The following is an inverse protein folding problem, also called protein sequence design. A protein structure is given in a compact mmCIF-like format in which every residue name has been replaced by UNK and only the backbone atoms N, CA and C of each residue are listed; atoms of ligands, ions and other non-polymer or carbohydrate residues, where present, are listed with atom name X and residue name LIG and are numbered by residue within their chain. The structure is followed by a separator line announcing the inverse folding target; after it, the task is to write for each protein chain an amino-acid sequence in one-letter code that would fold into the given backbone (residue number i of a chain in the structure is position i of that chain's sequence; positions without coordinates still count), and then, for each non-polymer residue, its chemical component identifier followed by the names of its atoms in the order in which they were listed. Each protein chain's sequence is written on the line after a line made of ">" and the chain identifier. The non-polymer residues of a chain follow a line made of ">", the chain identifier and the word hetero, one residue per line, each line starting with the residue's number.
data_IF_211341851825
#
_entry.id   IF_211341851825
#
_cell.length_a   1.000
_cell.length_b   1.000
_cell.length_c   1.000
_cell.angle_alpha   90.00
_cell.angle_beta   90.00
_cell.angle_gamma   90.00
#
_symmetry.space_group_name_H-M   'P 1'
#
loop_
_entity.id
_entity.type
_entity.pdbx_description
1 polymer ?
#
# COMPACT_ATOMS: atom_id res chain seq x y z
N UNK A 1 -26.07 -3.09 9.72
CA UNK A 1 -25.29 -3.89 8.74
C UNK A 1 -24.53 -2.75 8.17
N UNK A 2 -23.36 -2.57 9.33
CA UNK A 2 -22.64 -1.05 8.73
C UNK A 2 -22.15 -0.98 7.40
N UNK A 3 -21.14 -0.13 6.89
CA UNK A 3 -20.68 -0.56 6.03
C UNK A 3 -18.77 -0.89 5.77
N UNK A 4 -18.62 -2.20 4.85
CA UNK A 4 -17.80 -2.54 4.49
C UNK A 4 -16.81 -2.27 4.07
N UNK A 5 -15.56 -1.76 4.19
CA UNK A 5 -14.18 -1.69 3.55
C UNK A 5 -13.36 -2.68 2.91
N UNK A 6 -12.80 -2.61 1.77
CA UNK A 6 -11.53 -3.48 1.53
C UNK A 6 -10.26 -2.57 1.24
N UNK A 7 -9.24 -3.31 2.62
CA UNK A 7 -8.21 -2.02 2.24
C UNK A 7 -6.88 -3.13 2.28
N UNK A 8 -6.19 -2.78 0.64
CA UNK A 8 -5.15 -3.48 0.22
C UNK A 8 -4.29 -2.94 0.79
N UNK A 9 -3.06 -4.21 0.52
CA UNK A 9 -1.87 -4.38 1.85
C UNK A 9 -0.67 -3.43 1.17
N UNK A 10 0.68 -3.01 1.50
CA UNK A 10 1.47 -2.22 0.93
C UNK A 10 2.66 -2.97 0.91
N UNK A 11 4.23 -2.60 0.48
CA UNK A 11 5.29 -3.30 0.12
C UNK A 11 5.87 -3.48 1.45
N UNK A 12 5.87 -4.39 2.25
CA UNK A 12 6.52 -5.28 3.52
C UNK A 12 6.12 -6.22 4.26
N UNK A 13 4.82 -6.61 3.38
CA UNK A 13 3.57 -7.77 3.76
C UNK A 13 4.12 -9.03 2.90
N UNK A 14 5.28 -9.07 1.70
CA UNK A 14 5.55 -9.83 0.68
C UNK A 14 5.87 -11.05 2.07
N UNK A 15 6.06 -12.68 1.25
CA UNK A 15 6.51 -13.55 1.52
C UNK A 15 6.51 -14.64 0.92
N UNK A 16 7.45 -15.65 0.67
CA UNK A 16 7.45 -17.21 -0.14
C UNK A 16 6.07 -18.26 0.00
N UNK A 17 5.40 -17.96 -1.22
CA UNK A 17 4.13 -18.84 -0.58
C UNK A 17 2.93 -18.07 -0.89
N UNK A 18 2.90 -16.52 -0.96
CA UNK A 18 1.75 -15.87 -0.64
C UNK A 18 0.80 -15.73 -1.92
N UNK A 19 -0.49 -15.60 -1.59
CA UNK A 19 -1.30 -16.07 -2.40
C UNK A 19 -1.51 -17.99 -2.89
N UNK A 20 -0.70 -18.63 -2.94
CA UNK A 20 -1.14 -19.46 -3.49
C UNK A 20 -2.33 -20.90 -3.15
N UNK A 21 -2.73 -20.29 -1.84
CA UNK A 21 -3.30 -20.78 -1.49
C UNK A 21 -5.19 -20.77 -1.76
N UNK A 22 -5.29 -18.85 -2.66
CA UNK A 22 -6.10 -18.63 -3.26
C UNK A 22 -6.33 -19.09 -4.54
N UNK A 23 -5.38 -18.98 -4.98
CA UNK A 23 -4.51 -19.42 -6.31
C UNK A 23 -5.40 -20.59 -6.70
N UNK A 24 -5.35 -21.83 -5.61
CA UNK A 24 -5.79 -23.33 -5.63
C UNK A 24 -7.32 -23.31 -5.65
N UNK A 25 -7.58 -22.64 -4.63
CA UNK A 25 -8.86 -22.89 -4.05
C UNK A 25 -10.40 -21.55 -4.39
N UNK A 26 -9.70 -21.01 -5.50
CA UNK A 26 -10.38 -20.05 -6.02
C UNK A 26 -10.90 -19.55 -7.37
N UNK A 27 -11.05 -20.09 -8.52
CA UNK A 27 -11.10 -19.28 -10.03
C UNK A 27 -10.94 -18.33 -10.08
N UNK A 28 -11.51 -17.20 -9.36
CA UNK A 28 -11.45 -15.73 -9.71
C UNK A 28 -10.13 -15.16 -9.40
N UNK A 29 -9.65 -15.81 -7.91
CA UNK A 29 -8.13 -15.65 -7.72
C UNK A 29 -7.10 -16.35 -8.75
N UNK A 30 -7.24 -17.28 -9.48
CA UNK A 30 -6.16 -18.10 -10.19
C UNK A 30 -6.26 -17.05 -11.61
N UNK A 31 -7.61 -16.65 -12.04
CA UNK A 31 -7.57 -16.00 -13.36
C UNK A 31 -6.88 -14.57 -13.17
N UNK A 32 -6.45 -14.01 -12.06
CA UNK A 32 -5.80 -12.70 -11.98
C UNK A 32 -4.27 -13.40 -11.64
N UNK A 33 -3.87 -14.28 -11.26
CA UNK A 33 -2.27 -14.79 -11.41
C UNK A 33 -2.24 -15.41 -12.97
N UNK A 34 -3.36 -15.85 -13.58
CA UNK A 34 -3.18 -15.91 -15.07
C UNK A 34 -2.65 -14.54 -15.81
N UNK A 35 -3.55 -13.23 -15.77
CA UNK A 35 -3.85 -12.35 -16.04
C UNK A 35 -2.22 -11.75 -15.90
N UNK A 36 -1.76 -11.79 -14.81
CA UNK A 36 -0.74 -11.70 -14.29
C UNK A 36 0.57 -12.19 -15.11
N UNK A 37 0.72 -13.34 -15.38
CA UNK A 37 1.82 -13.83 -16.26
C UNK A 37 1.72 -13.83 -17.52
N UNK A 38 0.53 -13.53 -18.03
CA UNK A 38 0.35 -13.31 -19.50
C UNK A 38 1.31 -12.02 -19.98
N UNK A 39 1.26 -11.04 -18.61
CA UNK A 39 1.97 -9.76 -18.91
C UNK A 39 3.24 -9.62 -18.48
N UNK A 40 3.81 -10.26 -17.41
CA UNK A 40 4.92 -10.43 -16.76
C UNK A 40 5.26 -11.73 -16.68
N UNK A 41 5.64 -12.38 -17.11
CA UNK A 41 6.04 -14.46 -17.19
C UNK A 41 6.33 -14.46 -15.79
N UNK A 42 6.15 -15.24 -15.36
CA UNK A 42 6.45 -16.45 -13.78
C UNK A 42 6.47 -15.19 -12.30
N UNK A 43 5.40 -14.24 -12.44
CA UNK A 43 4.70 -13.27 -11.69
C UNK A 43 4.04 -14.67 -10.54
N UNK A 44 3.38 -15.54 -11.15
CA UNK A 44 2.81 -16.79 -9.96
C UNK A 44 3.87 -17.13 -9.41
N UNK A 45 4.72 -17.86 -10.54
CA UNK A 45 5.99 -18.83 -10.05
C UNK A 45 6.75 -17.56 -8.71
N UNK A 46 7.25 -16.72 -9.05
CA UNK A 46 7.89 -15.78 -8.41
C UNK A 46 7.22 -15.06 -6.62
N UNK A 47 5.65 -15.40 -6.44
CA UNK A 47 4.94 -15.04 -5.56
C UNK A 47 4.59 -16.43 -4.95
N UNK A 48 4.30 -17.89 -5.39
CA UNK A 48 5.03 -18.29 -4.83
C UNK A 48 6.27 -19.57 -4.20
N UNK A 49 7.52 -19.50 -5.08
CA UNK A 49 8.35 -19.67 -4.71
C UNK A 49 9.72 -18.64 -4.46
N UNK A 50 9.40 -17.43 -5.40
CA UNK A 50 10.60 -16.63 -5.04
C UNK A 50 10.80 -16.45 -3.53
N UNK A 51 12.33 -16.26 -3.42
CA UNK A 51 13.13 -16.01 -2.08
C UNK A 51 12.68 -14.55 -1.84
N UNK A 52 13.33 -14.60 -0.44
CA UNK A 52 12.73 -13.14 0.55
C UNK A 52 13.74 -12.25 -0.27
N UNK A 53 15.18 -12.82 -0.63
CA UNK A 53 15.91 -11.25 -1.52
C UNK A 53 15.01 -11.25 -2.78
N UNK A 54 14.85 -11.76 -3.62
CA UNK A 54 14.25 -11.67 -4.73
C UNK A 54 12.40 -10.61 -4.53
N UNK A 55 12.09 -11.49 -3.21
CA UNK A 55 10.82 -10.13 -3.22
C UNK A 55 10.55 -9.08 -2.55
N UNK A 56 12.00 -9.14 -2.07
CA UNK A 56 12.53 -7.41 -1.32
C UNK A 56 12.63 -6.25 -1.96
N UNK A 57 12.82 -6.75 -3.50
CA UNK A 57 13.20 -5.85 -5.08
C UNK A 57 11.75 -5.37 -5.20
N UNK A 58 11.80 -4.02 -5.35
CA UNK A 58 10.72 -3.15 -5.59
C UNK A 58 10.43 -3.59 -6.54
N UNK A 59 10.87 -3.68 -7.84
CA UNK A 59 10.32 -4.38 -9.02
C UNK A 59 9.84 -5.62 -8.61
N UNK A 60 9.96 -6.27 -7.78
CA UNK A 60 9.21 -7.40 -7.62
C UNK A 60 8.33 -7.30 -7.04
N UNK A 61 8.48 -6.70 -5.73
CA UNK A 61 7.32 -6.88 -4.55
C UNK A 61 6.27 -5.81 -5.16
N UNK A 62 6.10 -5.14 -6.03
CA UNK A 62 4.79 -4.12 -6.15
C UNK A 62 4.07 -5.08 -6.91
N UNK A 63 4.91 -5.46 -8.07
CA UNK A 63 3.32 -6.41 -8.96
C UNK A 63 3.21 -7.87 -8.49
N UNK A 64 3.84 -8.43 -7.35
CA UNK A 64 3.42 -9.79 -7.26
C UNK A 64 2.47 -9.45 -5.77
N UNK A 65 2.99 -8.32 -4.47
CA UNK A 65 1.82 -8.02 -3.84
C UNK A 65 0.59 -7.71 -4.56
N UNK A 66 0.56 -6.86 -5.45
CA UNK A 66 -0.71 -6.33 -6.64
C UNK A 66 -1.56 -7.39 -6.60
N UNK A 67 -0.95 -8.55 -7.35
CA UNK A 67 -1.36 -9.76 -7.99
C UNK A 67 -2.24 -10.28 -7.02
N UNK A 68 -1.65 -10.61 -5.24
CA UNK A 68 -1.59 -11.26 -4.67
C UNK A 68 -3.36 -10.67 -3.71
N UNK A 69 -3.07 -9.51 -3.70
CA UNK A 69 -3.85 -8.53 -3.17
C UNK A 69 -5.39 -8.38 -4.02
N UNK A 70 -5.30 -8.60 -5.70
CA UNK A 70 -6.24 -8.36 -6.05
C UNK A 70 -7.15 -9.96 -6.46
N UNK A 71 -6.15 -10.96 -6.37
CA UNK A 71 -6.86 -11.87 -6.61
C UNK A 71 -7.52 -12.56 -4.81
N UNK A 72 -7.28 -12.25 -3.94
CA UNK A 72 -7.97 -12.36 -2.70
C UNK A 72 -9.20 -10.85 -2.38
N UNK A 73 -9.29 -10.28 -3.53
CA UNK A 73 -10.69 -8.89 -3.17
C UNK A 73 -11.65 -9.57 -4.57
N UNK A 74 -11.04 -10.52 -5.44
CA UNK A 74 -11.82 -11.29 -6.50
C UNK A 74 -12.64 -13.09 -5.86
N UNK A 75 -11.68 -13.19 -5.02
CA UNK A 75 -12.15 -14.25 -4.22
C UNK A 75 -13.41 -14.09 -3.48
N UNK A 76 -13.18 -12.81 -2.35
CA UNK A 76 -14.29 -12.50 -1.43
C UNK A 76 -15.58 -12.12 -2.33
N UNK A 77 -15.68 -11.40 -3.41
CA UNK A 77 -16.34 -11.12 -4.46
C UNK A 77 -17.32 -12.67 -4.79
N UNK A 78 -16.25 -13.10 -4.98
CA UNK A 78 -17.03 -14.55 -5.73
C UNK A 78 -17.93 -15.68 -4.62
N UNK A 79 -17.14 -15.74 -3.67
CA UNK A 79 -17.97 -15.69 -2.15
C UNK A 79 -19.63 -14.44 -1.99
N UNK A 80 -19.57 -13.82 -2.28
CA UNK A 80 -20.98 -12.73 -2.63
C UNK A 80 -20.28 -11.38 -1.71
N UNK A 81 -19.26 -11.38 -0.87
CA UNK A 81 -18.59 -10.57 -0.21
C UNK A 81 -18.36 -9.62 -1.02
N UNK A 82 -19.03 -8.27 -1.07
CA UNK A 82 -18.64 -7.02 -1.55
C UNK A 82 -18.28 -6.06 -1.00
N UNK A 83 -17.17 -4.68 -0.89
CA UNK A 83 -17.48 -3.38 -0.16
C UNK A 83 -17.90 -2.19 -0.50
N UNK A 84 -18.58 -2.03 0.28
CA UNK A 84 -19.40 -0.48 -0.01
C UNK A 84 -17.93 0.60 -0.09
N UNK A 85 -16.65 0.40 0.07
CA UNK A 85 -16.04 1.51 -0.70
C UNK A 85 -14.18 0.91 -0.01
N UNK A 86 -13.25 1.50 -0.73
CA UNK A 86 -12.02 0.66 -0.86
C UNK A 86 -11.06 1.84 -0.93
N UNK A 87 -9.49 1.30 -0.14
CA UNK A 87 -8.38 2.11 0.07
C UNK A 87 -6.83 1.06 -0.21
N UNK A 88 -6.06 1.93 -0.27
CA UNK A 88 -4.70 1.03 -0.47
C UNK A 88 -3.31 1.88 -0.04
N UNK A 89 -2.93 1.10 0.63
CA UNK A 89 -1.59 1.28 1.42
C UNK A 89 -0.60 1.10 0.59
N UNK A 90 0.09 3.02 -0.06
CA UNK A 90 1.07 2.97 -1.29
C UNK A 90 0.82 2.46 -2.02
N UNK A 91 1.59 0.62 -2.93
CA UNK A 91 1.30 0.22 -3.77
C UNK A 91 0.08 -1.09 -3.88
N UNK A 92 -0.84 -0.96 -2.32
CA UNK A 92 -1.88 -1.41 -2.77
C UNK A 92 -2.83 -0.33 -3.49
N UNK A 93 -2.71 1.37 -3.30
CA UNK A 93 -3.98 2.14 -4.06
C UNK A 93 -3.98 1.17 -5.75
N UNK A 94 -2.66 1.09 -6.05
CA UNK A 94 -3.01 0.44 -7.06
C UNK A 94 -4.02 -0.86 -7.64
N UNK A 95 -3.73 -1.68 -6.48
CA UNK A 95 -4.92 -2.77 -6.28
C UNK A 95 -6.33 -2.43 -6.02
N UNK A 96 -6.50 -0.71 -5.68
CA UNK A 96 -7.88 -0.43 -4.70
C UNK A 96 -8.27 0.46 -6.40
N UNK A 97 -7.45 0.70 -7.07
CA UNK A 97 -7.51 1.44 -8.18
C UNK A 97 -8.09 0.48 -9.68
N UNK A 98 -7.46 -0.76 -9.78
CA UNK A 98 -8.15 -2.04 -10.66
C UNK A 98 -9.72 -2.60 -9.31
N UNK A 99 -9.48 -2.85 -8.71
CA UNK A 99 -10.70 -3.09 -7.86
C UNK A 99 -11.98 -2.53 -7.78
N UNK A 100 -11.95 -1.36 -8.10
CA UNK A 100 -12.60 -0.20 -8.00
C UNK A 100 -12.91 0.46 -9.52
N UNK A 101 -12.49 -0.41 -10.63
CA UNK A 101 -13.05 -0.25 -12.15
C UNK A 101 -12.52 1.32 -12.45
N UNK A 102 -11.90 1.79 -12.05
CA UNK A 102 -10.90 2.76 -12.54
C UNK A 102 -10.05 2.52 -13.60
N UNK A 103 -9.28 1.36 -13.05
CA UNK A 103 -8.50 0.77 -14.40
C UNK A 103 -8.66 -0.69 -14.28
N UNK A 104 -8.52 -1.24 -15.28
CA UNK A 104 -8.43 -2.54 -15.97
C UNK A 104 -7.81 -3.16 -15.13
N UNK A 105 -8.22 -4.81 -14.56
CA UNK A 105 -6.93 -5.37 -14.04
C UNK A 105 -5.57 -5.23 -14.94
N UNK A 106 -5.73 -5.49 -15.93
CA UNK A 106 -4.54 -5.40 -16.91
C UNK A 106 -4.06 -4.41 -16.78
N UNK A 107 -4.39 -2.90 -16.95
CA UNK A 107 -3.86 -1.54 -17.24
C UNK A 107 -3.20 -1.45 -16.06
N UNK A 108 -3.72 -1.71 -14.89
CA UNK A 108 -3.84 -1.79 -13.18
C UNK A 108 -2.15 -2.53 -13.17
N UNK A 109 -2.40 -3.40 -13.78
CA UNK A 109 -0.85 -4.24 -13.17
C UNK A 109 0.49 -4.16 -13.89
N UNK A 110 0.14 -3.86 -15.62
CA UNK A 110 0.95 -2.60 -16.28
C UNK A 110 1.59 -1.27 -15.56
N UNK A 111 0.75 -0.50 -14.72
CA UNK A 111 0.78 0.36 -14.18
C UNK A 111 1.72 0.48 -13.05
N UNK A 112 1.11 -1.00 -12.09
CA UNK A 112 1.99 -1.29 -11.10
C UNK A 112 3.56 -1.97 -11.28
N UNK A 113 3.71 -2.75 -12.31
CA UNK A 113 4.80 -3.11 -12.82
C UNK A 113 6.10 -1.64 -13.34
N UNK A 114 5.43 -0.62 -13.87
CA UNK A 114 5.89 0.44 -14.23
C UNK A 114 6.41 1.29 -13.26
N UNK A 115 5.14 1.35 -11.80
CA UNK A 115 5.66 2.12 -10.96
C UNK A 115 6.49 1.15 -10.19
N UNK A 116 6.71 0.24 -9.91
CA UNK A 116 7.89 -0.50 -9.62
C UNK A 116 9.24 -0.70 -10.02
N UNK A 117 9.79 -0.24 -11.51
CA UNK A 117 10.71 0.20 -11.72
C UNK A 117 11.09 1.46 -12.03
N UNK A 118 10.37 2.59 -11.79
CA UNK A 118 10.90 3.93 -11.52
C UNK A 118 10.94 4.31 -10.46
N UNK A 119 10.53 3.63 -9.16
CA UNK A 119 10.66 3.67 -7.63
C UNK A 119 12.32 2.86 -7.35
N UNK A 120 12.22 1.93 -7.98
CA UNK A 120 13.63 1.35 -7.35
C UNK A 120 14.70 1.59 -8.76
N UNK A 121 14.30 2.16 -9.60
CA UNK A 121 15.74 3.28 -10.30
C UNK A 121 16.35 4.51 -9.73
N UNK A 122 14.73 5.27 -8.83
CA UNK A 122 14.49 6.83 -8.31
C UNK A 122 15.48 6.27 -7.04
N UNK A 123 15.38 5.40 -6.36
CA UNK A 123 16.11 4.21 -5.01
C UNK A 123 17.43 4.44 -5.55
N UNK A 124 17.86 4.10 -6.68
CA UNK A 124 18.96 3.96 -6.78
C UNK A 124 20.02 5.18 -7.15
N UNK A 125 19.16 5.82 -7.75
CA UNK A 125 19.72 7.02 -7.72
C UNK A 125 19.69 8.29 -7.00
N UNK A 126 18.89 8.11 -6.28
CA UNK A 126 18.98 9.33 -5.32
C UNK A 126 18.50 8.09 -3.71
N UNK A 127 19.73 7.47 -3.06
CA UNK A 127 19.69 6.63 -1.93
C UNK A 127 19.51 7.52 -0.44
N UNK A 128 18.28 6.65 0.08
CA UNK A 128 17.90 7.52 1.41
C UNK A 128 17.72 6.38 2.39
N UNK A 129 17.02 6.78 3.31
CA UNK A 129 16.61 5.79 4.78
C UNK A 129 15.39 5.75 4.86
N UNK A 130 14.73 5.15 5.15
CA UNK A 130 13.06 5.56 6.42
C UNK A 130 13.66 4.49 7.89
N UNK A 131 13.00 5.22 8.31
CA UNK A 131 12.86 4.91 9.85
C UNK A 131 11.30 5.27 10.35
N UNK A 132 10.87 3.95 10.66
CA UNK A 132 9.78 3.95 11.66
C UNK A 132 9.90 4.83 12.86
N UNK A 133 8.94 5.32 13.76
CA UNK A 133 9.37 5.82 14.73
C UNK A 133 7.62 6.03 15.62
N UNK A 134 7.85 5.80 16.69
CA UNK A 134 6.88 5.07 17.65
C UNK A 134 7.02 5.76 18.85
N UNK A 135 5.38 5.51 19.15
CA UNK A 135 5.20 7.05 20.56
C UNK A 135 5.18 8.19 20.98
N UNK A 136 5.74 8.81 19.86
CA UNK A 136 5.34 10.16 19.24
C UNK A 136 4.05 10.46 18.12
N UNK A 137 3.46 11.53 19.11
CA UNK A 137 2.35 11.94 17.99
C UNK A 137 3.20 12.35 16.51
N UNK A 138 2.06 12.32 15.53
CA UNK A 138 2.61 13.12 14.33
C UNK A 138 3.32 14.16 14.59
N UNK A 139 3.04 15.21 14.95
CA UNK A 139 3.45 16.64 15.05
C UNK A 139 4.94 16.78 16.07
N UNK A 140 5.28 15.99 16.90
CA UNK A 140 6.35 15.72 17.21
C UNK A 140 7.36 14.46 16.70
N UNK A 141 6.83 14.45 15.88
CA UNK A 141 8.01 13.87 14.47
C UNK A 141 8.12 14.64 13.78
N UNK A 142 7.00 15.59 12.97
CA UNK A 142 7.11 16.89 12.09
C UNK A 142 7.95 17.81 12.45
N UNK A 143 8.21 17.91 14.08
CA UNK A 143 9.19 19.02 14.84
C UNK A 143 11.02 18.59 14.74
N UNK A 144 10.76 17.14 15.11
CA UNK A 144 11.99 16.36 14.89
C UNK A 144 13.11 16.73 13.20
N UNK A 145 11.65 16.17 12.67
CA UNK A 145 11.81 16.09 11.22
C UNK A 145 12.65 17.75 10.38
N UNK A 146 12.23 18.30 11.09
CA UNK A 146 12.48 19.58 10.96
C UNK A 146 14.15 20.29 11.28
N UNK A 147 14.32 20.16 11.84
CA UNK A 147 15.78 19.64 12.52
C UNK A 147 16.93 19.26 11.71
N UNK A 148 16.78 18.44 10.80
CA UNK A 148 17.85 18.12 9.62
C UNK A 148 17.28 17.67 8.15
N UNK A 149 18.03 18.18 7.61
CA UNK A 149 18.02 18.49 5.85
C UNK A 149 17.39 17.19 5.21
N UNK A 150 16.18 17.32 4.57
CA UNK A 150 15.92 16.54 3.29
C UNK A 150 15.46 15.42 4.70
N UNK A 151 14.66 15.37 5.31
CA UNK A 151 14.11 14.76 6.17
C UNK A 151 12.19 15.05 6.53
N UNK A 152 12.16 14.24 6.20
CA UNK A 152 10.00 14.05 5.92
C UNK A 152 9.42 13.16 6.28
N UNK A 153 8.20 13.25 7.45
CA UNK A 153 7.22 12.35 7.39
C UNK A 153 6.67 11.60 6.11
N UNK A 154 6.60 10.94 5.87
CA UNK A 154 5.87 10.05 4.55
C UNK A 154 4.82 9.04 4.80
N UNK A 155 4.70 7.91 6.14
CA UNK A 155 3.36 7.88 6.39
C UNK A 155 2.92 7.97 7.62
N UNK A 156 1.83 8.76 7.65
CA UNK A 156 1.14 8.99 9.25
C UNK A 156 0.35 7.37 9.36
N UNK A 157 0.62 6.17 9.81
CA UNK A 157 0.02 5.22 10.18
C UNK A 157 -0.99 5.13 11.35
N UNK A 158 -0.61 5.70 12.34
CA UNK A 158 -1.68 5.93 13.21
C UNK A 158 -1.24 6.81 14.34
N UNK A 159 -1.62 7.20 15.12
CA UNK A 159 -1.95 7.98 16.64
C UNK A 159 -0.52 8.47 17.02
N UNK A 160 0.36 7.00 17.41
CA UNK A 160 1.41 6.84 17.90
C UNK A 160 2.47 6.16 16.75
N UNK A 161 2.28 5.94 15.71
CA UNK A 161 3.37 5.53 14.37
C UNK A 161 3.26 6.63 13.02
N UNK A 162 4.58 6.67 12.76
CA UNK A 162 4.70 7.94 11.68
C UNK A 162 6.51 7.34 10.87
N UNK A 163 5.93 6.82 9.79
CA UNK A 163 7.64 6.56 9.02
C UNK A 163 7.67 8.29 8.67
N UNK A 164 9.37 8.07 8.89
CA UNK A 164 9.87 9.17 7.92
C UNK A 164 10.92 8.72 7.26
N UNK A 165 11.41 9.37 5.95
CA UNK A 165 12.25 9.35 5.19
C UNK A 165 13.65 10.34 5.46
N UNK A 166 14.42 9.74 4.82
CA UNK A 166 15.81 10.25 5.45
C UNK A 166 17.13 10.38 4.12
N UNK A 167 18.12 11.37 4.70
CA UNK A 167 19.28 10.42 3.72
C UNK A 167 20.36 9.55 4.56
N UNK A 168 20.89 8.98 4.03
CA UNK A 168 21.53 7.69 4.69
C UNK A 168 22.31 8.40 5.68
N UNK A 169 22.69 9.68 5.37
CA UNK A 169 23.92 10.48 6.42
C UNK A 169 23.22 10.88 7.68
N UNK A 170 21.57 11.11 7.61
CA UNK A 170 21.42 11.78 8.79
C UNK A 170 19.97 10.32 9.47
N UNK A 171 20.12 9.47 9.12
CA UNK A 171 19.74 7.88 9.66
C UNK A 171 19.62 7.91 11.03
N UNK A 172 20.67 7.75 11.18
CA UNK A 172 21.32 7.26 12.41
C UNK A 172 20.95 8.52 13.53
N UNK A 173 21.82 9.73 13.49
CA UNK A 173 20.95 10.74 14.10
C UNK A 173 20.06 11.12 14.39
N UNK A 174 18.87 11.09 13.38
CA UNK A 174 17.75 11.40 13.26
C UNK A 174 17.00 10.32 14.21
N UNK A 175 17.52 8.90 14.01
CA UNK A 175 17.04 7.50 15.28
C UNK A 175 17.54 8.49 16.59
N UNK A 176 18.56 8.95 17.12
CA UNK A 176 19.09 9.60 18.54
C UNK A 176 18.41 10.30 18.52
N UNK A 177 17.89 11.45 17.99
CA UNK A 177 17.50 12.56 18.14
C UNK A 177 15.83 12.09 18.67
N UNK A 178 15.19 11.23 18.18
CA UNK A 178 13.34 10.60 18.52
C UNK A 178 13.71 9.91 19.57
N UNK A 179 14.75 9.36 19.78
CA UNK A 179 14.99 8.32 21.20
C UNK A 179 14.69 9.84 22.29
N UNK A 180 16.43 10.80 22.25
CA UNK A 180 16.38 11.96 23.07
C UNK A 180 14.97 12.58 23.93
N UNK A 181 13.39 12.01 23.00
CA UNK A 181 12.23 13.18 22.74
C UNK A 181 11.64 11.87 23.13
N UNK A 182 12.24 10.51 23.90
CA UNK A 182 11.16 9.75 24.39
C UNK A 182 10.73 8.57 23.78
N UNK A 183 10.71 8.67 22.25
CA UNK A 183 10.34 7.64 21.31
C UNK A 183 11.11 6.62 20.80
N UNK A 184 10.88 5.95 20.10
CA UNK A 184 11.54 4.48 19.70
C UNK A 184 11.58 4.68 18.06
N UNK A 185 12.71 4.71 17.38
CA UNK A 185 13.09 4.56 15.53
C UNK A 185 13.61 3.29 15.48
N UNK A 186 12.97 2.58 14.47
CA UNK A 186 13.81 1.53 13.58
C UNK A 186 13.83 1.88 12.57
N UNK A 187 14.84 1.49 11.57
CA UNK A 187 15.74 2.09 10.51
C UNK A 187 14.75 0.23 9.65
N UNK A 188 14.19 1.27 8.42
CA UNK A 188 13.38 -0.12 7.79
C UNK A 188 14.48 -0.36 6.60
N UNK A 189 14.41 -1.95 6.44
CA UNK A 189 14.53 -2.79 4.93
C UNK A 189 14.30 -2.70 3.56
N UNK A 190 14.66 -1.40 3.42
CA UNK A 190 14.00 -0.38 2.10
C UNK A 190 15.26 -0.21 1.45
N UNK A 191 15.00 0.10 0.19
CA UNK A 191 15.91 0.23 -0.74
C UNK A 191 16.09 1.98 -0.84
N UNK A 192 15.24 2.99 -0.50
CA UNK A 192 15.09 4.40 -0.95
C UNK A 192 14.19 5.02 0.09
N UNK A 193 14.16 6.41 -0.17
CA UNK A 193 13.35 7.07 0.82
C UNK A 193 11.83 7.11 -0.17
N UNK A 194 10.78 6.61 0.37
CA UNK A 194 9.84 6.31 -0.66
C UNK A 194 9.04 7.59 -0.18
N UNK A 195 7.79 8.31 -0.88
CA UNK A 195 6.75 9.21 -0.50
C UNK A 195 7.46 10.20 -0.01
N UNK A 196 8.59 10.82 -0.66
CA UNK A 196 8.96 12.04 -0.37
C UNK A 196 9.59 12.58 -1.96
N UNK A 197 10.26 13.78 -1.87
CA UNK A 197 10.85 14.32 -2.78
C UNK A 197 11.92 13.97 -3.36
N UNK A 198 12.63 12.76 -2.76
CA UNK A 198 13.88 11.55 -3.47
C UNK A 198 13.21 10.64 -4.47
N UNK A 199 11.19 10.80 -4.66
CA UNK A 199 10.02 10.12 -5.43
C UNK A 199 10.48 10.98 -6.75
N UNK A 200 10.71 12.06 -6.66
CA UNK A 200 10.26 12.89 -7.70
C UNK A 200 10.34 12.86 -9.35
N UNK A 201 11.80 11.93 -9.54
CA UNK A 201 12.07 11.50 -10.78
C UNK A 201 10.92 10.44 -10.95
N UNK A 202 10.30 9.75 -10.30
CA UNK A 202 9.56 8.36 -10.17
C UNK A 202 7.97 8.64 -10.38
N UNK A 203 7.89 9.56 -9.54
CA UNK A 203 6.23 10.14 -10.16
C UNK A 203 6.34 11.07 -11.32
N UNK A 204 7.37 12.00 -12.19
CA UNK A 204 7.70 12.62 -13.23
C UNK A 204 7.35 11.68 -14.34
N UNK A 205 8.01 10.39 -14.13
CA UNK A 205 8.23 9.15 -14.77
C UNK A 205 6.86 8.63 -14.87
N UNK A 206 5.91 7.86 -13.79
CA UNK A 206 4.81 7.43 -13.85
C UNK A 206 3.49 8.69 -14.61
N UNK A 207 3.99 9.98 -14.51
CA UNK A 207 2.81 10.83 -15.07
C UNK A 207 3.01 10.66 -16.41
N UNK A 208 4.40 10.58 -17.40
CA UNK A 208 4.50 10.62 -18.33
C UNK A 208 3.55 9.08 -18.98
N UNK A 209 3.80 8.02 -18.20
CA UNK A 209 3.67 6.73 -18.94
C UNK A 209 2.29 7.17 -18.22
N UNK A 210 1.09 7.59 -17.60
CA UNK A 210 -0.41 7.62 -17.43
C UNK A 210 -0.83 8.24 -18.92
N UNK A 211 -0.24 9.61 -19.24
CA UNK A 211 -0.49 9.77 -20.23
C UNK A 211 -1.86 9.30 -21.63
N UNK A 212 -1.26 7.97 -21.79
CA UNK A 212 -2.23 6.99 -22.33
C UNK A 212 -2.50 6.26 -22.04
N UNK A 213 -3.01 6.07 -20.67
CA UNK A 213 -3.91 5.19 -19.72
C UNK A 213 -5.31 5.46 -19.93
N UNK A 214 -6.35 5.13 -19.84
CA UNK A 214 -7.50 5.69 -20.02
C UNK A 214 -8.04 5.25 -17.96
N UNK A 215 -8.46 6.35 -17.63
CA UNK A 215 -8.99 6.24 -16.35
C UNK A 215 -10.43 6.08 -16.59
N UNK A 216 -10.79 5.61 -15.62
CA UNK A 216 -12.81 5.46 -15.79
C UNK A 216 -13.41 5.94 -14.26
N UNK A 217 -14.75 6.09 -14.18
CA UNK A 217 -15.16 6.33 -13.09
C UNK A 217 -15.48 5.40 -12.20
N UNK A 218 -15.09 5.30 -11.18
CA UNK A 218 -14.93 4.47 -9.91
C UNK A 218 -16.25 3.99 -10.03
N UNK A 219 -16.09 2.58 -9.68
CA UNK A 219 -17.57 1.65 -9.55
C UNK A 219 -18.22 1.04 -8.38
N UNK A 220 -16.78 1.14 -6.97
CA UNK A 220 -16.95 1.31 -6.03
C UNK A 220 -15.79 2.67 -5.52
N UNK A 221 -16.73 3.46 -4.45
CA UNK A 221 -15.25 4.12 -3.67
C UNK A 221 -14.57 4.42 -3.07
N UNK A 222 -13.34 4.61 -3.67
CA UNK A 222 -11.99 4.77 -3.38
C UNK A 222 -11.52 5.94 -2.79
N UNK A 223 -10.80 5.75 -1.65
CA UNK A 223 -9.83 6.90 -0.64
C UNK A 223 -8.27 6.90 -1.30
N UNK A 224 -8.12 8.18 -1.72
CA UNK A 224 -6.64 8.63 -2.07
C UNK A 224 -5.68 8.32 -0.60
N UNK A 225 -4.84 7.91 -0.84
CA UNK A 225 -2.85 7.95 -0.07
C UNK A 225 -2.72 9.52 0.17
N UNK A 226 -2.57 10.29 -1.01
CA UNK A 226 -2.53 11.63 -0.77
C UNK A 226 -3.63 12.72 -0.48
N UNK A 227 -4.56 12.45 -0.67
CA UNK A 227 -5.37 13.47 0.07
C UNK A 227 -6.19 12.81 1.06
N UNK A 228 -6.18 11.89 1.27
CA UNK A 228 -7.01 11.24 2.78
C UNK A 228 -8.30 11.08 2.16
N UNK A 229 -9.00 12.08 0.91
CA UNK A 229 -10.44 11.96 0.66
C UNK A 229 -11.21 10.97 -0.35
N UNK A 230 -12.00 10.71 -0.85
CA UNK A 230 -12.78 9.93 -1.94
C UNK A 230 -11.81 10.52 -2.97
N UNK A 231 -11.73 9.72 -4.07
CA UNK A 231 -11.54 10.01 -5.50
C UNK A 231 -11.95 10.95 -6.10
N UNK A 232 -11.73 12.26 -6.46
CA UNK A 232 -11.75 13.14 -7.29
C UNK A 232 -11.27 14.30 -7.87
N UNK A 233 -11.30 14.64 -9.39
CA UNK A 233 -11.22 15.57 -9.94
C UNK A 233 -10.30 14.91 -11.01
N UNK A 234 -9.14 14.80 -11.38
CA UNK A 234 -7.94 14.43 -11.71
C UNK A 234 -7.36 13.05 -11.56
N UNK A 235 -7.59 11.91 -11.68
CA UNK A 235 -7.36 11.41 -10.93
C UNK A 235 -5.90 10.56 -11.49
N UNK A 236 -5.23 11.32 -12.67
CA UNK A 236 -3.91 10.61 -13.26
C UNK A 236 -3.51 11.85 -11.97
N UNK A 237 -3.65 13.02 -11.86
CA UNK A 237 -2.82 13.42 -10.67
C UNK A 237 -2.72 13.10 -9.42
N UNK A 238 -4.17 12.48 -8.78
CA UNK A 238 -3.75 11.55 -7.71
C UNK A 238 -2.77 10.89 -7.44
N UNK A 239 -2.67 9.74 -8.40
CA UNK A 239 -1.81 9.02 -8.65
C UNK A 239 -0.01 8.77 -8.77
N UNK A 240 0.02 9.75 -9.38
CA UNK A 240 1.14 10.72 -9.56
C UNK A 240 1.55 11.34 -8.57
N UNK A 241 0.61 12.12 -7.75
CA UNK A 241 1.36 12.80 -6.51
C UNK A 241 1.60 11.60 -5.47
N UNK A 242 0.63 10.82 -5.56
CA UNK A 242 1.01 9.62 -4.16
C UNK A 242 2.61 9.11 -4.30
N UNK A 243 3.65 8.98 -5.21
CA UNK A 243 4.44 8.29 -5.21
C UNK A 243 5.59 9.55 -4.57
N UNK A 244 5.36 10.93 -3.91
CA UNK A 244 5.80 11.44 -4.03
C UNK A 244 5.89 12.14 -2.63
N UNK A 245 4.73 12.46 -2.33
CA UNK A 245 3.87 12.54 -1.48
C UNK A 245 3.32 11.67 0.07
N UNK A 246 3.20 12.24 0.93
CA UNK A 246 2.87 11.13 2.69
C UNK A 246 1.66 10.47 2.50
N UNK A 247 1.56 8.84 2.35
CA UNK A 247 0.48 8.50 2.57
C UNK A 247 -0.47 8.73 4.05
N UNK A 248 -1.09 9.50 4.29
CA UNK A 248 -2.22 9.62 5.02
C UNK A 248 -3.25 8.63 5.38
N UNK A 249 -2.45 7.42 5.81
CA UNK A 249 -3.24 6.28 5.75
C UNK A 249 -4.15 6.41 7.46
N UNK A 250 -3.62 7.31 8.35
CA UNK A 250 -4.57 7.08 9.66
C UNK A 250 -6.22 7.87 9.35
N UNK A 251 -5.79 8.92 9.00
CA UNK A 251 -6.99 10.39 8.36
C UNK A 251 -7.65 9.55 7.33
N UNK A 252 -7.13 8.55 6.51
CA UNK A 252 -8.33 7.56 5.53
C UNK A 252 -9.20 6.90 6.34
N UNK A 253 -8.59 6.31 7.15
CA UNK A 253 -9.52 5.67 7.80
C UNK A 253 -10.32 6.11 8.87
N UNK A 254 -9.80 6.75 9.25
CA UNK A 254 -11.11 7.78 10.25
C UNK A 254 -11.68 8.49 9.49
N UNK A 255 -11.33 8.76 8.16
CA UNK A 255 -12.89 9.57 7.10
C UNK A 255 -13.59 8.59 6.61
N UNK A 256 -13.15 7.18 6.32
CA UNK A 256 -13.91 5.76 6.29
C UNK A 256 -15.17 5.57 7.51
N UNK A 257 -14.37 5.95 8.51
CA UNK A 257 -15.34 5.40 9.58
C UNK A 257 -15.83 6.60 10.11
N UNK A 258 -15.74 7.85 9.81
CA UNK A 258 -16.93 9.16 9.64
C UNK A 258 -18.09 8.75 8.46
N UNK A 259 -17.48 8.11 7.51
CA UNK A 259 -18.46 7.74 6.51
C UNK A 259 -19.37 7.00 6.88
N UNK A 260 -19.32 6.63 7.78
CA UNK A 260 -20.45 4.89 8.20
C UNK A 260 -19.61 3.47 8.19
N UNK A 261 -18.01 3.63 7.67
CA UNK A 261 -17.61 2.13 7.83
C UNK A 261 -17.24 1.66 9.23
N UNK A 262 -17.68 0.48 9.53
CA UNK A 262 -17.66 -0.05 10.68
C UNK A 262 -16.72 -0.91 10.38
N UNK A 263 -16.67 -2.19 9.64
CA UNK A 263 -16.00 -3.13 9.07
C UNK A 263 -14.80 -3.02 8.25
N UNK A 264 -13.60 -3.16 8.37
CA UNK A 264 -12.49 -3.47 7.38
C UNK A 264 -12.03 -4.97 7.87
N UNK A 265 -11.69 -5.02 5.70
CA UNK A 265 -11.18 -6.60 5.30
C UNK A 265 -9.51 -5.84 4.81
N UNK A 266 -8.58 -6.58 5.37
CA UNK A 266 -7.60 -6.55 4.89
C UNK A 266 -7.58 -7.53 3.86
N UNK A 267 -7.12 -7.51 3.07
CA UNK A 267 -7.23 -8.45 1.30
C UNK A 267 -5.75 -8.46 1.32
N UNK A 268 -5.19 -9.50 0.97
CA UNK A 268 -4.63 -10.72 0.53
C UNK A 268 -3.52 -10.41 1.36
N UNK A 269 -1.83 -10.13 1.29
CA UNK A 269 -0.72 -10.35 1.89
C UNK A 269 -0.82 -9.61 2.86
N UNK A 270 -1.04 -10.66 4.26
CA UNK A 270 -0.52 -10.16 5.74
C UNK A 270 -1.30 -9.75 6.55
N UNK A 271 -1.02 -8.59 7.51
CA UNK A 271 -2.06 -8.09 8.58
C UNK A 271 -1.86 -6.84 9.31
N UNK A 272 -0.64 -6.01 8.59
CA UNK A 272 -0.42 -4.91 9.15
C UNK A 272 -1.47 -3.70 9.41
N UNK A 273 -2.45 -3.90 8.25
CA UNK A 273 -3.37 -2.80 7.41
C UNK A 273 -4.17 -3.04 8.75
N UNK A 274 -4.42 -4.25 9.41
CA UNK A 274 -5.74 -4.76 10.12
C UNK A 274 -4.82 -4.04 11.85
N UNK A 275 -4.03 -4.13 11.88
CA UNK A 275 -3.09 -3.87 13.14
C UNK A 275 -2.88 -2.37 13.17
N UNK A 276 -3.11 -1.50 12.33
CA UNK A 276 -3.14 0.05 12.01
C UNK A 276 -4.29 0.57 12.42
N UNK A 277 -5.67 -0.04 11.47
CA UNK A 277 -7.11 0.41 12.02
C UNK A 277 -7.49 0.06 13.52
N UNK A 278 -6.86 -0.93 14.05
CA UNK A 278 -7.31 -1.55 15.59
C UNK A 278 -6.81 -0.56 16.42
N UNK A 279 -5.46 0.25 15.95
CA UNK A 279 -4.87 1.19 16.77
C UNK A 279 -5.51 3.04 16.58
N UNK A 280 -6.12 2.63 15.40
CA UNK A 280 -6.77 3.76 15.22
C UNK A 280 -7.93 3.90 15.69
N UNK A 281 -8.91 2.99 15.54
CA UNK A 281 -10.00 2.62 16.26
C UNK A 281 -10.60 1.52 16.71
N UNK A 282 -10.07 0.79 18.15
CA UNK A 282 -10.83 -0.16 18.76
C UNK A 282 -11.76 -0.47 18.40
N UNK A 283 -13.17 0.55 18.32
CA UNK A 283 -14.29 -0.17 18.23
C UNK A 283 -14.96 -1.01 16.71
N UNK A 284 -14.55 -0.63 15.91
CA UNK A 284 -14.01 -1.10 14.38
C UNK A 284 -14.09 -2.49 13.82
N UNK A 285 -14.33 -3.27 13.63
CA UNK A 285 -14.03 -4.55 13.03
C UNK A 285 -13.06 -4.55 12.23
N UNK A 286 -12.09 -5.78 12.47
CA UNK A 286 -11.28 -5.51 11.36
C UNK A 286 -10.38 -7.20 11.29
N UNK A 287 -10.15 -7.39 10.09
CA UNK A 287 -10.39 -9.26 9.73
C UNK A 287 -8.89 -8.93 8.64
N UNK A 288 -8.98 -9.91 8.37
CA UNK A 288 -7.59 -10.23 7.17
C UNK A 288 -7.71 -11.32 6.59
N UNK A 289 -7.69 -11.26 4.83
CA UNK A 289 -8.44 -12.49 4.53
C UNK A 289 -7.38 -12.62 3.40
N UNK A 290 -6.43 -13.94 3.49
CA UNK A 290 -5.69 -14.18 2.83
C UNK A 290 -5.24 -15.96 2.17
N UNK A 291 -6.22 -16.51 2.62
CA UNK A 291 -7.07 -17.82 2.74
C UNK A 291 -7.97 -18.22 2.11
N UNK A 292 -8.91 -19.04 1.76
CA UNK A 292 -10.06 -19.71 1.73
C UNK A 292 -11.02 -19.99 3.06
N UNK A 293 -10.08 -20.08 3.86
CA UNK A 293 -10.35 -20.87 5.56
C UNK A 293 -10.65 -19.05 5.83
N UNK A 294 -9.89 -18.41 5.77
CA UNK A 294 -10.08 -16.98 6.01
C UNK A 294 -11.49 -16.15 5.94
N UNK A 295 -11.89 -16.60 4.47
CA UNK A 295 -13.01 -16.03 3.77
C UNK A 295 -13.95 -17.32 4.57
N UNK A 296 -13.60 -18.20 4.72
CA UNK A 296 -15.12 -19.07 5.08
C UNK A 296 -15.26 -18.69 6.67
N UNK A 297 -14.04 -18.23 7.22
CA UNK A 297 -14.08 -18.22 8.83
C UNK A 297 -14.75 -16.58 8.60
N UNK A 298 -15.31 -15.70 8.39
CA UNK A 298 -15.94 -14.36 8.14
C UNK A 298 -17.22 -14.55 8.69
N UNK A 299 -16.89 -14.10 9.71
CA UNK A 299 -18.10 -13.47 10.55
C UNK A 299 -18.68 -11.93 10.64
N UNK A 300 -18.87 -11.78 9.55
CA UNK A 300 -19.68 -10.18 9.02
C UNK A 300 -20.85 -9.30 9.60
#
# INVERSE_FOLDING_TARGET
>A
MGKIAFIFSGQGAQYSGMGKNLYDNSPSAKAVYEMADSIRENTSKQCFEGTMEELSKTVNTQPCIFTADLAAARALVEKGITPDCVAGFSLGEISALAFSGILSDEEAFRLVCKRGELMDKAATENPGAMAAVLKLTPEKVEEICSRFDKTYPVNYNSPAQTVVATTSENADAFCEAVKAEGGRAKLLAVSGAFHSPFMADAAEGLGKYMENVDFAQPKVQIYSDYTAQPYSGDFKTLVKAQVENPVKWQTIVENMINDGVDTFIEVGVGKTLTGLVKRINGDVKAFKVETAADIDALEL
#
